data_IF_599365226790
#
_entry.id   IF_599365226790
#
_cell.length_a   1.000
_cell.length_b   1.000
_cell.length_c   1.000
_cell.angle_alpha   90.00
_cell.angle_beta   90.00
_cell.angle_gamma   90.00
#
_symmetry.space_group_name_H-M   'P 1'
#
loop_
_entity.id
_entity.type
_entity.pdbx_description
1 polymer ?
#
# COMPACT_ATOMS: atom_id res chain seq x y z
N UNK A 1 4.22 15.37 1.07
CA UNK A 1 5.87 15.48 1.57
C UNK A 1 5.63 16.43 2.65
N UNK A 2 6.31 15.72 3.63
CA UNK A 2 6.47 16.05 4.93
C UNK A 2 7.66 17.04 4.84
N UNK A 3 7.33 18.45 5.97
CA UNK A 3 8.56 19.39 5.70
C UNK A 3 9.51 19.30 6.84
N UNK A 4 10.65 19.80 6.59
CA UNK A 4 12.01 19.90 8.09
C UNK A 4 10.68 20.67 9.43
N UNK A 5 9.73 21.43 9.40
CA UNK A 5 8.90 22.02 10.43
C UNK A 5 7.97 21.19 10.82
N UNK A 6 7.58 20.37 9.84
CA UNK A 6 6.48 19.07 10.28
C UNK A 6 7.64 17.79 11.25
N UNK A 7 8.24 17.42 10.69
CA UNK A 7 9.45 16.52 11.18
C UNK A 7 9.63 16.67 12.45
N UNK A 8 10.19 18.13 13.08
CA UNK A 8 10.10 18.69 14.33
C UNK A 8 9.27 18.48 15.20
N UNK A 9 7.85 18.48 14.90
CA UNK A 9 6.85 18.52 15.67
C UNK A 9 6.20 17.23 15.88
N UNK A 10 6.87 15.84 14.91
CA UNK A 10 6.52 14.75 15.09
C UNK A 10 6.67 14.45 16.64
N UNK A 11 7.13 14.60 17.31
CA UNK A 11 7.24 13.96 18.73
C UNK A 11 6.49 14.71 19.81
N UNK A 12 5.72 15.48 19.66
CA UNK A 12 4.55 16.20 20.25
C UNK A 12 3.14 15.69 20.28
N UNK A 13 3.19 14.65 18.65
CA UNK A 13 1.85 13.53 18.85
C UNK A 13 0.95 14.63 17.76
N UNK A 14 0.87 16.05 18.09
CA UNK A 14 0.00 16.81 17.29
C UNK A 14 0.00 17.07 15.59
N UNK A 15 1.05 17.05 14.96
CA UNK A 15 1.52 17.01 13.31
C UNK A 15 1.52 15.46 13.00
N UNK A 16 1.90 14.56 14.09
CA UNK A 16 1.90 13.18 13.29
C UNK A 16 0.22 12.30 13.25
N UNK A 17 -0.65 13.07 14.09
CA UNK A 17 -2.23 13.02 14.28
C UNK A 17 -2.84 13.20 12.83
N UNK A 18 -2.28 14.99 12.26
CA UNK A 18 -3.13 15.35 11.45
C UNK A 18 -2.44 15.22 10.31
N UNK A 19 -1.31 14.48 10.06
CA UNK A 19 -1.10 14.20 9.25
C UNK A 19 -1.82 12.85 8.65
N UNK A 20 -1.83 11.36 9.86
CA UNK A 20 -2.85 10.74 9.28
C UNK A 20 -4.25 10.50 9.72
N UNK A 21 -4.44 11.84 9.97
CA UNK A 21 -6.33 11.83 9.67
C UNK A 21 -6.06 13.49 9.12
N UNK A 22 -6.28 13.37 8.03
CA UNK A 22 -5.95 14.72 7.58
C UNK A 22 -7.31 15.63 7.89
N UNK A 23 -7.84 16.32 7.83
CA UNK A 23 -8.94 17.20 7.56
C UNK A 23 -9.30 16.87 6.54
N UNK A 24 -10.82 16.14 6.04
CA UNK A 24 -11.51 15.69 5.07
C UNK A 24 -11.62 16.63 4.29
N UNK A 25 -10.35 17.26 2.90
CA UNK A 25 -10.40 17.77 2.28
C UNK A 25 -11.23 16.32 1.04
N UNK A 26 -12.33 17.22 1.00
CA UNK A 26 -12.90 17.14 -0.30
C UNK A 26 -12.30 16.13 -1.41
N UNK A 27 -12.41 14.73 -1.21
CA UNK A 27 -11.71 14.03 -2.61
C UNK A 27 -11.46 14.75 -4.40
N UNK A 28 -10.87 15.39 -4.76
CA UNK A 28 -10.79 15.86 -5.88
C UNK A 28 -11.09 14.62 -6.95
N UNK A 29 -12.72 14.72 -7.24
CA UNK A 29 -13.46 14.09 -8.21
C UNK A 29 -12.60 13.88 -9.46
N UNK A 30 -11.94 14.38 -9.34
CA UNK A 30 -11.26 13.78 -11.07
C UNK A 30 -10.05 13.40 -10.97
N UNK A 31 -9.59 12.95 -9.61
CA UNK A 31 -8.40 11.45 -9.24
C UNK A 31 -9.17 10.37 -9.38
N UNK A 32 -8.74 9.26 -10.27
CA UNK A 32 -9.22 7.64 -10.12
C UNK A 32 -8.54 7.43 -9.24
N UNK A 33 -9.13 6.53 -7.63
CA UNK A 33 -8.39 5.78 -7.44
C UNK A 33 -7.66 4.55 -8.46
N UNK A 34 -6.79 4.09 -7.81
CA UNK A 34 -5.49 2.54 -8.25
C UNK A 34 -6.42 1.39 -8.66
N UNK A 35 -8.01 1.73 -7.79
CA UNK A 35 -8.86 0.21 -8.15
C UNK A 35 -9.53 0.53 -9.22
N UNK A 36 -9.86 1.87 -9.44
CA UNK A 36 -10.82 2.77 -10.55
C UNK A 36 -10.24 2.65 -11.83
N UNK A 37 -8.50 3.14 -12.02
CA UNK A 37 -8.01 2.96 -12.75
C UNK A 37 -7.95 1.19 -13.54
N UNK A 38 -7.36 0.72 -12.98
CA UNK A 38 -7.34 -0.88 -13.27
C UNK A 38 -8.65 -1.60 -13.47
N UNK A 39 -10.40 -0.93 -13.00
CA UNK A 39 -11.44 -1.66 -13.44
C UNK A 39 -11.65 -0.94 -14.93
N UNK A 40 -11.18 0.42 -14.77
CA UNK A 40 -11.62 0.84 -16.12
C UNK A 40 -10.68 0.68 -17.58
N UNK A 41 -9.63 -0.37 -17.00
CA UNK A 41 -8.81 -0.41 -17.94
C UNK A 41 -9.17 -1.82 -18.63
N UNK A 42 -9.49 -2.40 -17.45
CA UNK A 42 -10.39 -4.05 -17.96
C UNK A 42 -11.40 -3.86 -18.66
N UNK A 43 -12.47 -3.13 -18.23
CA UNK A 43 -13.82 -2.16 -19.35
C UNK A 43 -13.59 -1.99 -20.25
N UNK A 44 -12.70 -1.16 -20.91
CA UNK A 44 -12.19 -0.52 -22.54
C UNK A 44 -11.61 -1.77 -23.36
N UNK A 45 -11.13 -2.82 -22.12
CA UNK A 45 -10.52 -4.34 -23.16
C UNK A 45 -11.43 -5.56 -23.03
N UNK A 46 -12.80 -5.15 -22.53
CA UNK A 46 -13.54 -6.10 -22.66
C UNK A 46 -13.60 -7.10 -21.70
N UNK A 47 -12.09 -7.50 -20.92
CA UNK A 47 -11.84 -8.66 -20.25
C UNK A 47 -12.49 -8.74 -19.39
N UNK A 48 -12.65 -10.01 -19.30
CA UNK A 48 -13.71 -10.58 -17.82
C UNK A 48 -12.73 -10.56 -16.93
N UNK A 49 -12.87 -10.70 -15.67
CA UNK A 49 -12.08 -10.80 -14.55
C UNK A 49 -11.31 -11.99 -14.37
N UNK A 50 -10.05 -12.68 -14.36
CA UNK A 50 -9.62 -13.33 -14.54
C UNK A 50 -7.91 -13.63 -13.51
N UNK A 51 -8.43 -14.38 -12.15
CA UNK A 51 -7.32 -14.09 -11.41
C UNK A 51 -6.03 -14.85 -11.77
N UNK A 52 -6.51 -16.15 -12.55
CA UNK A 52 -5.22 -16.72 -12.65
C UNK A 52 -4.13 -15.97 -13.84
N UNK A 53 -5.16 -15.17 -14.21
CA UNK A 53 -4.26 -14.31 -15.26
C UNK A 53 -3.07 -13.51 -14.80
N UNK A 54 -4.05 -12.73 -13.37
CA UNK A 54 -3.42 -11.91 -12.86
C UNK A 54 -2.39 -11.99 -12.15
N UNK A 55 -2.42 -13.30 -11.35
CA UNK A 55 -1.45 -14.25 -10.76
C UNK A 55 -0.23 -14.48 -11.52
N UNK A 56 -0.57 -14.41 -12.88
CA UNK A 56 1.05 -14.51 -13.86
C UNK A 56 1.57 -13.56 -14.33
N UNK A 57 0.85 -12.69 -14.39
CA UNK A 57 1.48 -11.61 -14.65
C UNK A 57 2.06 -10.56 -13.19
N UNK A 58 1.24 -11.28 -12.07
CA UNK A 58 2.37 -10.50 -11.11
C UNK A 58 3.76 -11.47 -10.87
N UNK A 59 3.62 -12.43 -11.11
CA UNK A 59 5.12 -13.15 -11.56
C UNK A 59 5.81 -12.06 -12.78
N UNK A 60 5.43 -11.92 -13.60
CA UNK A 60 6.63 -11.45 -14.67
C UNK A 60 6.74 -10.83 -14.67
N UNK A 61 5.81 -9.36 -14.00
CA UNK A 61 6.38 -7.51 -13.51
C UNK A 61 7.34 -7.88 -12.07
N UNK A 62 6.87 -8.94 -11.50
CA UNK A 62 8.14 -9.42 -10.57
C UNK A 62 9.46 -9.64 -10.79
N UNK A 63 9.58 -10.92 -11.90
CA UNK A 63 11.01 -10.73 -12.57
C UNK A 63 11.58 -10.13 -13.67
N UNK A 64 10.53 -9.09 -14.14
CA UNK A 64 10.74 -8.12 -15.30
C UNK A 64 11.54 -7.09 -14.01
N UNK A 65 11.04 -6.75 -12.63
CA UNK A 65 11.84 -5.67 -12.32
C UNK A 65 12.72 -5.94 -11.27
N UNK A 66 12.78 -7.72 -11.11
CA UNK A 66 14.24 -7.73 -10.79
C UNK A 66 15.46 -8.51 -11.32
N UNK A 67 15.37 -8.75 -12.70
CA UNK A 67 16.13 -9.39 -13.56
C UNK A 67 16.46 -8.60 -15.02
N UNK A 68 15.32 -7.68 -14.89
CA UNK A 68 15.73 -6.68 -16.51
C UNK A 68 15.52 -5.32 -16.76
N UNK A 69 14.72 -5.01 -15.30
CA UNK A 69 15.58 -3.54 -14.73
C UNK A 69 16.66 -3.20 -14.78
N UNK A 70 17.40 -2.30 -16.21
CA UNK A 70 18.76 -1.52 -15.65
C UNK A 70 19.10 0.42 -15.33
N UNK A 71 17.96 0.59 -15.42
CA UNK A 71 18.09 1.70 -15.19
C UNK A 71 16.97 2.05 -13.80
N UNK A 72 17.00 3.10 -13.20
CA UNK A 72 16.39 3.95 -12.07
C UNK A 72 14.68 4.20 -12.74
N UNK A 73 14.63 4.44 -14.12
CA UNK A 73 13.44 4.67 -14.76
C UNK A 73 12.81 3.43 -15.08
N UNK A 74 13.64 2.63 -15.63
CA UNK A 74 13.13 0.92 -16.28
C UNK A 74 12.76 0.39 -14.92
N UNK A 75 12.77 0.46 -13.21
CA UNK A 75 12.80 0.23 -12.12
C UNK A 75 11.26 0.60 -11.66
N UNK A 76 10.96 2.04 -12.19
CA UNK A 76 10.16 2.62 -11.44
C UNK A 76 8.96 2.37 -12.25
N UNK A 77 9.13 1.56 -14.14
CA UNK A 77 8.06 1.58 -14.75
C UNK A 77 7.53 0.06 -14.03
N UNK A 78 8.93 -0.81 -13.99
CA UNK A 78 8.24 -1.85 -13.33
C UNK A 78 7.76 -2.01 -11.99
N UNK A 79 7.78 -1.07 -10.78
CA UNK A 79 7.07 -0.60 -9.93
C UNK A 79 5.88 -0.84 -9.80
N UNK A 80 5.63 0.53 -10.93
CA UNK A 80 4.33 0.60 -11.13
C UNK A 80 3.35 -0.12 -12.06
N UNK A 81 3.71 -1.11 -13.12
CA UNK A 81 3.23 -2.20 -13.65
C UNK A 81 2.85 -3.70 -12.27
N UNK A 82 3.85 -3.73 -11.73
CA UNK A 82 3.27 -4.90 -10.63
C UNK A 82 2.43 -4.33 -9.65
N UNK A 83 2.51 -2.72 -9.26
CA UNK A 83 1.30 -2.35 -8.45
C UNK A 83 -0.32 -2.69 -8.99
N UNK A 84 -0.06 -1.95 -10.69
CA UNK A 84 -0.76 -2.14 -11.72
C UNK A 84 -1.74 -3.50 -11.45
N UNK A 85 -1.38 -4.82 -11.47
CA UNK A 85 -1.53 -5.89 -11.77
C UNK A 85 -1.72 -6.52 -10.58
N UNK A 86 -1.34 -6.25 -9.11
CA UNK A 86 -1.79 -6.71 -8.33
C UNK A 86 -3.15 -6.18 -7.93
N UNK A 87 -3.59 -4.59 -8.23
CA UNK A 87 -4.69 -3.91 -8.11
C UNK A 87 -5.77 -4.89 -8.96
N UNK A 88 -5.47 -5.41 -10.52
CA UNK A 88 -6.10 -6.51 -11.10
C UNK A 88 -6.44 -7.75 -10.53
N UNK A 89 -5.83 -8.50 -9.62
CA UNK A 89 -5.77 -9.81 -9.08
C UNK A 89 -6.68 -9.29 -8.01
N UNK A 90 -6.89 -8.00 -7.03
CA UNK A 90 -7.80 -8.15 -6.21
C UNK A 90 -9.08 -7.36 -7.00
N UNK A 91 -9.22 -6.82 -8.04
CA UNK A 91 -10.28 -6.48 -8.69
C UNK A 91 -11.55 -7.75 -8.97
N UNK A 92 -10.59 -9.11 -9.75
CA UNK A 92 -10.93 -9.83 -10.36
C UNK A 92 -11.06 -10.56 -8.73
N UNK A 93 -10.62 -11.00 -7.38
CA UNK A 93 -11.27 -11.70 -6.58
C UNK A 93 -12.28 -10.95 -5.81
N UNK A 94 -12.81 -9.48 -6.39
CA UNK A 94 -13.82 -8.77 -5.63
C UNK A 94 -13.18 -8.54 -4.22
N UNK A 95 -11.64 -8.05 -3.91
CA UNK A 95 -11.57 -7.84 -2.53
C UNK A 95 -11.29 -6.70 -2.74
N UNK A 96 -11.16 -5.79 -1.81
CA UNK A 96 -11.30 -4.31 -1.34
C UNK A 96 -10.04 -4.32 -1.25
N UNK A 97 -8.80 -3.82 -2.15
CA UNK A 97 -7.61 -3.92 -1.68
C UNK A 97 -7.05 -2.29 -0.84
N UNK A 98 -7.57 -1.60 -1.69
CA UNK A 98 -7.82 -0.14 -1.13
C UNK A 98 -7.72 0.10 0.70
N UNK A 99 -8.83 -0.29 0.98
CA UNK A 99 -9.26 -0.44 2.21
C UNK A 99 -8.65 -1.42 3.65
N UNK A 100 -7.89 -2.68 2.82
CA UNK A 100 -7.35 -3.20 2.71
C UNK A 100 -5.55 -2.84 3.52
N UNK A 101 -4.85 -1.83 2.70
CA UNK A 101 -3.50 -1.12 2.73
C UNK A 101 -3.75 -0.04 4.05
N UNK A 102 -5.12 0.50 3.91
CA UNK A 102 -5.56 1.48 5.04
C UNK A 102 -5.27 1.09 6.72
N UNK A 103 -5.35 -0.11 6.26
CA UNK A 103 -6.16 -1.04 7.57
C UNK A 103 -4.42 -1.87 7.93
N UNK A 104 -3.84 -2.36 7.03
CA UNK A 104 -2.81 -2.60 7.49
C UNK A 104 -1.18 -1.20 7.92
N UNK A 105 -1.89 -0.60 6.83
CA UNK A 105 -0.66 0.85 7.26
C UNK A 105 -0.93 1.31 8.32
N UNK A 106 -2.12 1.55 8.98
CA UNK A 106 -2.86 2.02 10.82
C UNK A 106 -1.93 0.80 11.43
N UNK A 107 -2.64 -0.71 11.07
CA UNK A 107 -1.89 -1.58 11.97
C UNK A 107 -0.20 -1.80 11.88
N UNK A 108 0.86 -1.66 11.53
CA UNK A 108 1.44 -1.15 11.41
C UNK A 108 2.58 -0.55 12.15
N UNK A 109 1.52 1.25 12.14
CA UNK A 109 1.87 2.13 12.69
C UNK A 109 1.69 1.80 14.40
N UNK A 110 0.71 1.40 14.38
CA UNK A 110 0.25 0.83 16.50
C UNK A 110 1.62 -0.46 16.46
N UNK A 111 1.25 -1.31 15.74
CA UNK A 111 2.40 -2.42 16.15
C UNK A 111 3.58 -2.00 16.32
N UNK A 112 4.41 -1.17 16.20
CA UNK A 112 5.78 -0.48 15.72
C UNK A 112 6.27 -0.44 17.38
N UNK A 113 5.52 0.44 17.61
CA UNK A 113 5.76 0.72 19.23
C UNK A 113 5.47 -0.64 20.02
N UNK A 114 6.45 -1.02 21.00
CA UNK A 114 6.16 -1.88 22.09
C UNK A 114 5.63 -0.98 23.00
N UNK A 115 5.35 -1.75 24.29
CA UNK A 115 4.44 -1.92 25.05
C UNK A 115 4.80 -0.77 26.11
N UNK A 116 6.41 -0.50 26.10
CA UNK A 116 6.88 0.55 27.20
C UNK A 116 7.43 1.73 25.84
N UNK A 117 6.80 1.95 24.36
CA UNK A 117 6.70 3.28 23.57
C UNK A 117 8.04 3.24 23.04
N UNK A 118 9.01 2.03 22.94
CA UNK A 118 10.05 2.06 22.46
C UNK A 118 10.03 1.29 21.10
N UNK A 119 11.02 1.20 20.20
CA UNK A 119 10.75 0.48 19.04
C UNK A 119 12.43 -0.40 19.05
N UNK A 120 11.64 -1.60 18.54
CA UNK A 120 12.89 -2.92 18.36
C UNK A 120 13.48 -2.69 17.27
N UNK A 121 14.40 -2.53 16.77
CA UNK A 121 15.24 -3.68 15.70
C UNK A 121 15.53 -4.77 15.41
N UNK A 122 15.62 -5.61 14.40
CA UNK A 122 16.32 -6.14 13.88
C UNK A 122 17.53 -6.13 13.59
N UNK A 123 18.64 -6.99 13.56
CA UNK A 123 19.78 -6.35 13.34
C UNK A 123 19.80 -6.07 11.49
N UNK A 124 18.85 -6.37 10.74
CA UNK A 124 19.00 -5.54 9.49
C UNK A 124 18.04 -4.43 9.16
N UNK A 125 17.57 -3.92 10.84
CA UNK A 125 17.35 -2.80 10.72
C UNK A 125 15.29 -3.08 10.74
N UNK A 126 15.07 -4.15 10.18
CA UNK A 126 13.54 -4.43 10.26
C UNK A 126 12.80 -4.21 11.72
N UNK A 127 11.58 -3.24 11.52
CA UNK A 127 11.54 -3.54 12.76
C UNK A 127 10.70 -4.65 13.52
N UNK A 128 11.09 -4.92 14.76
CA UNK A 128 10.38 -5.99 15.45
C UNK A 128 8.60 -5.81 16.19
N UNK A 129 7.93 -6.03 15.82
CA UNK A 129 6.39 -6.01 16.36
C UNK A 129 6.36 -6.14 17.52
N UNK A 130 5.44 -5.18 18.44
CA UNK A 130 4.73 -5.48 19.43
C UNK A 130 3.97 -6.87 19.12
N UNK A 131 3.93 -7.77 20.17
CA UNK A 131 3.30 -9.30 19.92
C UNK A 131 1.86 -9.23 20.42
N UNK A 132 1.82 -7.98 21.47
CA UNK A 132 0.44 -7.61 22.20
C UNK A 132 -0.65 -6.49 21.52
N UNK A 133 -0.13 -6.29 20.12
CA UNK A 133 -0.67 -5.65 19.40
C UNK A 133 -1.75 -6.28 18.64
N UNK A 134 -2.73 -6.34 18.42
CA UNK A 134 -3.88 -6.71 17.29
C UNK A 134 -3.87 -7.36 16.29
N UNK A 135 -3.54 -8.55 15.80
CA UNK A 135 -3.35 -8.68 14.39
C UNK A 135 -4.62 -7.50 13.61
N UNK A 136 -4.25 -7.10 12.39
CA UNK A 136 -4.75 -6.63 11.45
C UNK A 136 -6.34 -7.63 10.88
N UNK A 137 -7.76 -7.03 10.92
CA UNK A 137 -8.65 -7.96 10.68
C UNK A 137 -8.92 -7.41 9.32
N UNK A 138 -9.31 -8.32 8.01
CA UNK A 138 -9.66 -7.92 6.39
C UNK A 138 -10.36 -9.15 6.66
N UNK A 139 -11.34 -9.68 7.19
CA UNK A 139 -12.46 -10.42 6.81
C UNK A 139 -13.35 -9.85 6.09
N UNK A 140 -13.94 -8.53 6.45
CA UNK A 140 -15.12 -7.78 5.72
C UNK A 140 -15.28 -7.59 4.23
N UNK A 141 -13.37 -7.37 3.89
CA UNK A 141 -13.06 -6.76 2.59
C UNK A 141 -13.02 -8.13 1.70
N UNK A 142 -13.24 -9.30 1.42
CA UNK A 142 -12.75 -10.51 0.87
C UNK A 142 -14.49 -11.45 0.73
#
# INVERSE_FOLDING_TARGET
LINEHDIKDMDTGGVMWEYYNPPTKKKDKSMLTVTQMVKTFSQVLDQKPDPNLYMRLITEEYQELMLDAQTEIEELKELADLVYVIYGYANAKGYNLEEALNRVHENNLGRCFQPDRTILRRGDGKIIKNKDYPNVNLSDLV
#
